data_IF_259843347749
#
_entry.id   IF_259843347749
#
_cell.length_a   1.000
_cell.length_b   1.000
_cell.length_c   1.000
_cell.angle_alpha   90.00
_cell.angle_beta   90.00
_cell.angle_gamma   90.00
#
_symmetry.space_group_name_H-M   'P 1'
#
loop_
_entity.id
_entity.type
_entity.pdbx_description
1 polymer ?
#
# COMPACT_ATOMS: atom_id res chain seq x y z
N UNK A 1 12.24 20.82 25.74
CA UNK A 1 11.56 21.23 24.38
C UNK A 1 12.10 19.54 23.75
N UNK A 2 11.42 18.35 24.45
CA UNK A 2 11.86 17.08 23.90
C UNK A 2 11.29 16.90 23.01
N UNK A 3 9.91 17.51 22.13
CA UNK A 3 9.55 17.28 20.85
C UNK A 3 9.86 17.59 19.93
N UNK A 4 10.77 18.47 20.02
CA UNK A 4 11.96 19.04 18.79
C UNK A 4 13.31 18.51 18.29
N UNK A 5 13.39 17.32 19.68
CA UNK A 5 14.98 16.31 19.56
C UNK A 5 14.17 15.58 18.79
N UNK A 6 13.04 15.08 19.31
CA UNK A 6 12.60 13.80 18.52
C UNK A 6 12.12 13.95 17.07
N UNK A 7 12.00 15.02 16.71
CA UNK A 7 11.83 15.70 15.34
C UNK A 7 12.58 15.19 14.48
N UNK A 8 13.57 15.98 15.11
CA UNK A 8 15.20 16.36 14.39
C UNK A 8 15.68 15.22 14.35
N UNK A 9 15.68 14.14 15.11
CA UNK A 9 16.34 12.85 15.40
C UNK A 9 15.47 11.76 14.01
N UNK A 10 14.28 12.17 13.75
CA UNK A 10 13.57 11.55 12.72
C UNK A 10 13.93 12.46 11.65
N UNK A 11 14.19 13.59 11.67
CA UNK A 11 14.53 14.22 9.79
C UNK A 11 16.22 13.87 9.62
N UNK A 12 16.78 13.52 10.89
CA UNK A 12 18.05 13.39 10.28
C UNK A 12 18.31 11.99 10.19
N UNK A 13 17.42 10.60 10.39
CA UNK A 13 17.39 9.70 10.05
C UNK A 13 16.84 9.39 8.81
N UNK A 14 15.85 10.19 8.65
CA UNK A 14 15.76 10.45 6.99
C UNK A 14 16.27 11.16 6.26
N UNK A 15 16.89 11.83 6.70
CA UNK A 15 18.36 12.79 5.47
C UNK A 15 19.61 12.04 5.44
N UNK A 16 19.85 10.72 6.48
CA UNK A 16 21.03 10.50 6.56
C UNK A 16 21.15 8.62 5.70
N UNK A 17 20.24 8.32 6.06
CA UNK A 17 19.75 6.81 5.33
C UNK A 17 18.66 6.81 3.79
N UNK A 18 18.61 5.97 3.30
CA UNK A 18 19.08 6.11 1.75
C UNK A 18 17.73 6.59 1.30
N UNK A 19 17.48 7.70 0.76
CA UNK A 19 16.81 8.43 -0.49
C UNK A 19 16.54 7.90 -1.36
N UNK A 20 17.78 6.85 -2.11
CA UNK A 20 17.99 6.16 -2.80
C UNK A 20 16.62 5.47 -3.22
N UNK A 21 16.31 4.28 -2.20
CA UNK A 21 14.77 3.20 -1.68
C UNK A 21 13.50 4.33 -2.50
N UNK A 22 13.61 5.13 -1.12
CA UNK A 22 12.56 6.15 -1.39
C UNK A 22 11.96 6.69 -2.80
N UNK A 23 13.42 7.54 -3.74
CA UNK A 23 13.52 7.84 -4.80
C UNK A 23 13.00 6.73 -5.80
N UNK A 24 13.68 5.81 -5.62
CA UNK A 24 13.32 4.67 -6.57
C UNK A 24 11.90 4.29 -6.25
N UNK A 25 10.86 3.78 -5.45
CA UNK A 25 9.38 3.75 -5.38
C UNK A 25 8.87 4.98 -6.14
N UNK A 26 9.39 6.14 -5.75
CA UNK A 26 8.41 7.42 -6.61
C UNK A 26 8.71 7.44 -7.85
N UNK A 27 10.32 7.10 -8.57
CA UNK A 27 10.44 6.88 -9.95
C UNK A 27 9.57 5.86 -10.63
N UNK A 28 9.62 4.59 -9.98
CA UNK A 28 8.84 3.51 -10.31
C UNK A 28 6.93 3.76 -10.42
N UNK A 29 6.67 4.33 -9.45
CA UNK A 29 5.77 5.00 -9.53
C UNK A 29 5.07 5.62 -10.40
N UNK A 30 5.98 6.94 -10.46
CA UNK A 30 6.38 7.97 -11.82
C UNK A 30 5.95 6.78 -13.11
N UNK A 31 6.75 5.94 -13.47
CA UNK A 31 6.80 5.43 -14.68
C UNK A 31 5.33 4.83 -14.75
N UNK A 32 5.07 3.84 -13.85
CA UNK A 32 3.80 3.33 -14.04
C UNK A 32 2.66 4.12 -14.36
N UNK A 33 2.73 5.60 -13.73
CA UNK A 33 1.75 6.48 -14.10
C UNK A 33 1.50 7.42 -15.29
N UNK A 34 3.10 7.10 -16.01
CA UNK A 34 2.98 7.42 -17.55
C UNK A 34 2.79 6.01 -18.42
N UNK A 35 3.43 4.89 -18.07
CA UNK A 35 2.50 4.11 -18.78
C UNK A 35 1.03 4.23 -18.36
N UNK A 36 0.26 4.12 -17.56
CA UNK A 36 -0.94 4.17 -17.59
C UNK A 36 -2.01 5.40 -18.65
N UNK A 37 -1.15 6.31 -18.81
CA UNK A 37 -1.09 7.74 -19.38
C UNK A 37 -1.23 7.31 -20.73
N UNK A 38 -0.18 6.71 -21.43
CA UNK A 38 0.55 6.19 -22.30
C UNK A 38 -1.10 5.17 -22.70
N UNK A 39 -1.12 4.31 -22.11
CA UNK A 39 -2.31 3.67 -22.23
C UNK A 39 -3.56 4.03 -22.72
N UNK A 40 -3.91 5.37 -22.25
CA UNK A 40 -5.42 5.78 -22.43
C UNK A 40 -6.10 5.98 -21.20
N UNK A 41 -5.06 5.66 -19.88
CA UNK A 41 -5.68 5.55 -18.86
C UNK A 41 -6.88 3.99 -18.86
N UNK A 42 -6.34 2.95 -19.19
CA UNK A 42 -7.01 1.85 -18.99
C UNK A 42 -6.30 1.06 -17.61
N UNK A 43 -7.70 0.78 -16.71
CA UNK A 43 -7.58 0.45 -15.64
C UNK A 43 -6.85 -1.01 -15.82
N UNK A 44 -6.56 -1.54 -16.59
CA UNK A 44 -5.23 -2.73 -16.57
C UNK A 44 -3.98 -2.42 -15.88
N UNK A 45 -3.84 -0.93 -16.30
CA UNK A 45 -2.33 -0.61 -16.93
C UNK A 45 -2.19 0.18 -14.96
N UNK A 46 -2.66 -0.49 -14.00
CA UNK A 46 -3.01 0.17 -12.88
C UNK A 46 -1.19 0.83 -12.18
N UNK A 47 -1.13 2.05 -12.16
CA UNK A 47 0.38 2.41 -11.58
C UNK A 47 1.09 1.77 -10.29
N UNK A 48 -0.21 1.63 -9.35
CA UNK A 48 0.63 0.92 -8.84
C UNK A 48 0.79 -0.78 -8.79
N UNK A 49 0.30 -1.10 -9.34
CA UNK A 49 0.33 -2.39 -9.50
C UNK A 49 1.80 -2.73 -10.58
N UNK A 50 1.45 -1.62 -11.19
CA UNK A 50 3.37 -2.04 -12.34
C UNK A 50 4.47 -1.64 -11.57
N UNK A 51 3.84 -0.10 -10.78
CA UNK A 51 4.97 0.24 -9.27
C UNK A 51 5.85 -0.86 -8.51
N UNK A 52 4.75 -1.77 -8.07
CA UNK A 52 4.91 -2.94 -7.54
C UNK A 52 5.73 -3.65 -8.05
N UNK A 53 5.28 -4.28 -9.15
CA UNK A 53 5.81 -5.42 -10.38
C UNK A 53 7.57 -4.93 -10.45
N UNK A 54 7.62 -3.67 -10.92
CA UNK A 54 9.03 -3.21 -11.35
C UNK A 54 10.03 -3.09 -9.67
N UNK A 55 9.46 -2.82 -8.84
CA UNK A 55 10.13 -3.17 -7.80
C UNK A 55 10.45 -4.05 -6.82
N UNK A 56 9.80 -5.24 -7.17
CA UNK A 56 9.94 -7.16 -6.67
C UNK A 56 10.73 -7.48 -8.03
N UNK A 57 10.63 -6.63 -9.26
CA UNK A 57 11.61 -7.69 -10.17
C UNK A 57 12.81 -7.02 -10.08
N UNK A 58 13.01 -5.39 -9.82
CA UNK A 58 14.98 -5.01 -9.37
C UNK A 58 15.42 -5.67 -7.72
N UNK A 59 14.42 -5.85 -7.02
CA UNK A 59 14.82 -6.49 -5.60
C UNK A 59 15.81 -7.70 -6.27
N UNK A 60 14.60 -8.55 -6.88
CA UNK A 60 15.37 -9.58 -6.87
C UNK A 60 16.42 -9.77 -7.57
N UNK A 61 16.22 -8.91 -9.17
CA UNK A 61 17.64 -8.59 -9.47
C UNK A 61 18.73 -8.09 -9.20
N UNK A 62 19.01 -7.66 -7.79
CA UNK A 62 19.57 -7.19 -7.46
C UNK A 62 20.44 -7.89 -5.69
N UNK A 63 19.56 -9.23 -5.69
CA UNK A 63 19.35 -9.61 -4.59
C UNK A 63 19.45 -9.07 -3.37
N UNK A 64 18.40 -7.98 -3.59
CA UNK A 64 18.40 -7.19 -1.95
C UNK A 64 17.22 -7.53 -1.29
N UNK A 65 17.51 -8.10 -0.06
CA UNK A 65 16.41 -7.73 0.77
C UNK A 65 15.55 -7.14 1.34
N UNK A 66 14.32 -7.33 1.65
CA UNK A 66 13.07 -6.32 1.39
C UNK A 66 13.69 -5.37 2.83
N UNK A 67 13.74 -5.70 3.83
CA UNK A 67 14.20 -5.10 5.35
C UNK A 67 14.97 -3.97 4.77
N UNK A 68 15.75 -4.04 4.00
CA UNK A 68 17.02 -3.20 3.12
C UNK A 68 16.31 -1.98 2.43
N UNK A 69 15.35 -2.55 1.67
CA UNK A 69 14.65 -1.42 1.13
C UNK A 69 13.48 -1.13 2.00
N UNK A 70 12.96 -1.44 3.32
CA UNK A 70 12.08 -1.36 3.69
C UNK A 70 12.36 -0.05 4.70
N UNK A 71 13.55 0.09 5.13
CA UNK A 71 14.53 1.06 5.94
C UNK A 71 14.25 2.07 5.35
N UNK A 72 14.55 2.12 4.00
CA UNK A 72 14.80 3.74 2.90
C UNK A 72 13.45 3.79 2.43
N UNK A 73 12.22 3.22 2.55
CA UNK A 73 10.76 3.48 2.37
C UNK A 73 10.19 3.74 3.55
N UNK A 74 10.63 4.17 4.85
CA UNK A 74 10.35 3.88 6.26
C UNK A 74 9.64 5.43 6.12
N UNK A 75 9.58 6.40 5.35
CA UNK A 75 9.12 7.88 5.27
C UNK A 75 7.87 7.98 4.77
N UNK A 76 7.37 7.04 3.66
CA UNK A 76 6.07 6.69 2.79
C UNK A 76 5.44 6.13 3.88
N UNK A 77 6.19 5.47 4.52
CA UNK A 77 5.10 4.80 5.45
C UNK A 77 4.66 5.43 6.49
N UNK A 78 5.61 6.33 7.51
CA UNK A 78 5.05 7.02 8.49
C UNK A 78 4.11 8.19 7.43
N UNK A 79 4.10 8.65 6.55
CA UNK A 79 3.05 9.29 5.90
C UNK A 79 1.54 8.52 5.37
N UNK A 80 2.11 7.28 5.76
CA UNK A 80 0.53 6.66 5.77
C UNK A 80 -0.23 7.42 6.50
N UNK A 81 -0.06 7.75 8.13
CA UNK A 81 -0.58 8.01 8.80
C UNK A 81 -1.64 9.15 8.61
N UNK A 82 -0.88 10.55 8.16
CA UNK A 82 -1.26 12.33 7.87
C UNK A 82 -2.02 11.68 6.87
N UNK A 83 -1.84 10.77 5.25
CA UNK A 83 -2.90 10.58 4.60
C UNK A 83 -3.76 9.62 4.80
N UNK A 84 -3.98 8.64 5.82
CA UNK A 84 -5.11 8.06 6.17
C UNK A 84 -6.22 9.42 6.91
N UNK A 85 -5.92 10.06 7.69
CA UNK A 85 -6.23 11.53 8.27
C UNK A 85 -6.62 12.46 7.62
N UNK A 86 -6.12 12.62 6.64
CA UNK A 86 -6.60 13.96 5.68
C UNK A 86 -7.33 13.05 4.54
N UNK A 87 -6.87 11.61 4.46
CA UNK A 87 -8.55 11.22 3.37
C UNK A 87 -9.88 11.22 4.36
N UNK A 88 -9.60 11.17 6.30
CA UNK A 88 -11.16 11.26 6.71
C UNK A 88 -11.92 12.86 6.26
N UNK A 89 -10.70 14.14 6.17
CA UNK A 89 -11.94 15.08 5.86
C UNK A 89 -12.48 15.05 4.12
N UNK A 90 -12.47 14.47 3.16
CA UNK A 90 -13.17 14.52 2.45
C UNK A 90 -14.65 13.64 2.72
N UNK A 91 -14.72 12.36 3.61
CA UNK A 91 -15.48 11.60 4.47
C UNK A 91 -16.44 12.59 5.35
N UNK A 92 -15.87 13.07 6.25
CA UNK A 92 -16.47 14.03 6.96
C UNK A 92 -17.37 15.26 6.39
N UNK A 93 -16.83 15.78 5.69
CA UNK A 93 -17.51 16.72 4.88
C UNK A 93 -18.98 16.07 4.22
N UNK A 94 -18.46 14.70 3.89
CA UNK A 94 -19.47 14.00 2.97
C UNK A 94 -20.64 13.03 4.12
N UNK A 95 -20.81 13.51 5.12
CA UNK A 95 -20.80 12.33 6.07
C UNK A 95 -22.27 12.22 6.02
N UNK A 96 -23.38 13.26 5.49
CA UNK A 96 -24.83 12.81 5.80
C UNK A 96 -24.72 11.97 4.39
N UNK A 97 -24.10 12.17 3.27
CA UNK A 97 -24.35 11.05 2.43
C UNK A 97 -23.76 9.58 2.31
N UNK A 98 -22.51 9.45 3.44
CA UNK A 98 -21.86 8.36 4.28
C UNK A 98 -23.28 7.77 4.97
N UNK A 99 -24.02 8.49 6.21
CA UNK A 99 -25.27 8.27 7.12
C UNK A 99 -26.04 7.76 6.38
N UNK A 100 -26.42 8.12 5.04
CA UNK A 100 -28.11 7.71 4.09
C UNK A 100 -27.47 6.59 3.78
N UNK A 101 -26.20 6.29 3.59
CA UNK A 101 -25.39 5.13 2.66
C UNK A 101 -25.23 4.20 3.41
N UNK A 102 -25.09 4.18 4.74
CA UNK A 102 -24.46 3.40 5.81
C UNK A 102 -24.87 2.14 5.70
N UNK A 103 -26.26 1.71 5.75
CA UNK A 103 -26.39 0.23 5.38
C UNK A 103 -25.85 -0.38 4.05
N UNK A 104 -25.90 0.46 3.25
CA UNK A 104 -25.22 -0.72 1.95
C UNK A 104 -23.92 -0.05 2.20
N UNK A 105 -22.98 0.44 2.62
CA UNK A 105 -21.72 0.15 2.97
C UNK A 105 -21.49 -0.77 3.96
N UNK A 106 -22.08 -0.94 4.89
CA UNK A 106 -21.88 -1.84 5.70
C UNK A 106 -22.13 -3.49 4.88
N UNK A 107 -23.02 -3.01 4.00
CA UNK A 107 -23.04 -4.48 3.66
C UNK A 107 -22.14 -5.24 2.29
N UNK A 108 -21.60 -4.15 2.06
CA UNK A 108 -20.52 -4.21 0.43
C UNK A 108 -19.42 -4.54 1.84
N UNK A 109 -19.16 -3.83 2.49
CA UNK A 109 -18.10 -4.19 3.45
C UNK A 109 -18.08 -5.63 3.96
N UNK A 110 -19.14 -6.03 4.54
CA UNK A 110 -19.39 -7.89 4.90
C UNK A 110 -18.88 -8.23 3.64
N UNK A 111 -19.87 -8.11 2.52
CA UNK A 111 -19.91 -8.92 1.23
C UNK A 111 -18.39 -8.86 0.85
N UNK A 112 -18.01 -7.60 0.38
CA UNK A 112 -16.39 -7.82 0.57
C UNK A 112 -15.14 -8.15 0.87
N UNK A 113 -15.42 -7.75 2.06
CA UNK A 113 -14.49 -8.43 2.97
C UNK A 113 -14.58 -10.03 2.83
N UNK A 114 -15.80 -11.02 3.25
CA UNK A 114 -16.13 -12.32 3.17
C UNK A 114 -15.56 -12.96 1.73
N UNK A 115 -16.02 -12.48 0.46
CA UNK A 115 -15.75 -12.55 -1.03
C UNK A 115 -13.74 -12.52 -0.73
N UNK A 116 -13.07 -11.19 -0.73
CA UNK A 116 -11.58 -10.95 -0.55
C UNK A 116 -11.12 -12.42 0.42
N UNK A 117 -11.13 -12.85 1.65
CA UNK A 117 -10.77 -13.64 2.17
C UNK A 117 -10.96 -15.39 1.88
N UNK A 118 -12.34 -15.38 1.34
CA UNK A 118 -12.42 -16.91 0.93
C UNK A 118 -12.00 -16.93 -0.56
N UNK A 119 -11.81 -15.84 -1.67
CA UNK A 119 -11.29 -16.30 -2.45
C UNK A 119 -9.69 -16.28 -2.52
N UNK A 120 -9.53 -15.41 -1.56
CA UNK A 120 -7.78 -15.32 -1.13
C UNK A 120 -7.57 -17.02 -1.02
N UNK A 121 -8.10 -17.08 -0.22
CA UNK A 121 -8.27 -18.41 0.83
C UNK A 121 -8.26 -20.23 0.17
N UNK A 122 -9.24 -19.91 -1.06
CA UNK A 122 -9.23 -20.79 -1.82
C UNK A 122 -8.29 -20.56 -3.30
N UNK A 123 -7.45 -19.57 -4.01
CA UNK A 123 -6.84 -19.52 -4.58
C UNK A 123 -5.68 -20.19 -4.26
N UNK A 124 -5.68 -19.72 -2.63
CA UNK A 124 -3.98 -20.25 -2.23
C UNK A 124 -4.18 -21.60 -2.60
N UNK A 125 -5.12 -22.50 -1.62
CA UNK A 125 -5.27 -23.55 -1.78
C UNK A 125 -5.51 -24.45 -3.30
N UNK A 126 -6.12 -23.71 -4.04
CA UNK A 126 -6.15 -24.24 -5.38
C UNK A 126 -4.67 -24.44 -6.44
N UNK A 127 -3.58 -23.57 -5.80
CA UNK A 127 -2.75 -23.39 -6.00
C UNK A 127 -1.38 -23.92 -5.14
N UNK A 128 -1.92 -24.90 -3.95
CA UNK A 128 -1.11 -26.24 -3.15
C UNK A 128 -0.39 -25.71 -2.02
N UNK A 129 -0.97 -24.62 -1.84
CA UNK A 129 -0.46 -23.35 -0.39
C UNK A 129 -0.35 -24.39 0.66
N UNK A 130 0.55 -24.79 1.29
CA UNK A 130 0.55 -25.50 3.18
C UNK A 130 -0.83 -24.49 3.89
N UNK A 131 -1.53 -25.31 4.34
CA UNK A 131 -2.58 -25.57 5.38
C UNK A 131 -1.85 -23.50 6.27
N UNK A 132 -0.95 -23.47 6.92
CA UNK A 132 -0.01 -22.46 7.98
C UNK A 132 -0.53 -21.26 6.71
N UNK A 133 0.07 -21.55 5.12
CA UNK A 133 0.63 -20.43 4.34
C UNK A 133 -1.45 -19.27 3.78
N UNK A 134 -2.35 -20.76 4.01
CA UNK A 134 -3.46 -20.45 3.77
C UNK A 134 -4.16 -19.89 4.87
N UNK A 135 -3.86 -20.79 5.98
CA UNK A 135 -4.93 -19.58 7.47
C UNK A 135 -3.71 -18.62 7.55
N UNK A 136 -2.93 -18.20 7.32
CA UNK A 136 -2.33 -16.42 7.30
C UNK A 136 -2.66 -15.89 6.34
N UNK A 137 -3.12 -15.98 5.21
CA UNK A 137 -3.68 -15.59 3.81
C UNK A 137 -5.18 -14.87 4.69
N UNK A 138 -5.51 -15.94 5.43
CA UNK A 138 -7.57 -15.87 5.58
C UNK A 138 -7.98 -14.10 6.69
N UNK A 139 -6.60 -13.89 7.44
CA UNK A 139 -7.01 -12.29 8.20
C UNK A 139 -7.32 -11.06 7.32
N UNK A 140 -6.32 -11.38 6.14
CA UNK A 140 -5.83 -10.47 5.28
C UNK A 140 -6.46 -8.89 5.91
N UNK A 141 -5.51 -8.31 6.62
CA UNK A 141 -5.39 -6.85 6.86
C UNK A 141 -4.36 -6.44 6.24
N UNK A 142 -4.61 -4.98 5.03
CA UNK A 142 -3.23 -4.24 4.17
C UNK A 142 -2.64 -3.82 5.99
#
# INVERSE_FOLDING_TARGET
MPQLAELHDIWVYLAASPLLHLTLTLVAFQAGTWIYRRTGNNPLANPVLIAVVALVALLVATDTDYASYFAGAQFVHFLLGPATVALAIPLYRQFAHVRRSGIAILASIVAGSLTAALSAAAIAWALGAGFASVVSIAPKSV
#
